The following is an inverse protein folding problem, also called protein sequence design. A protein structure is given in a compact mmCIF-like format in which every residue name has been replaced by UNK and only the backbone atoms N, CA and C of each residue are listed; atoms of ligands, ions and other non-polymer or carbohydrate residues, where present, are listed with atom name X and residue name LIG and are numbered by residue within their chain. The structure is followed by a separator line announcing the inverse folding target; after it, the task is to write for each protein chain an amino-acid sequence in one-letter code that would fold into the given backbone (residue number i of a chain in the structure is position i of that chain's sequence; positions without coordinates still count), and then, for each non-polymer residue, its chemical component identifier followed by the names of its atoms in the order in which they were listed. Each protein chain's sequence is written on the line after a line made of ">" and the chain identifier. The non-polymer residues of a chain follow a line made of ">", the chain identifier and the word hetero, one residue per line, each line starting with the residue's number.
data_IF_464388193390
#
_entry.id   IF_464388193390
#
_cell.length_a   1.000
_cell.length_b   1.000
_cell.length_c   1.000
_cell.angle_alpha   90.00
_cell.angle_beta   90.00
_cell.angle_gamma   90.00
#
_symmetry.space_group_name_H-M   'P 1'
#
loop_
_entity.id
_entity.type
_entity.pdbx_description
1 polymer ?
#
# COMPACT_ATOMS: atom_id res chain seq x y z
N UNK A 1 -6.08 -11.58 18.20
CA UNK A 1 -6.78 -11.90 17.03
C UNK A 1 -6.89 -10.84 15.60
N UNK A 2 -5.57 -10.77 15.24
CA UNK A 2 -5.57 -9.89 14.26
C UNK A 2 -5.10 -10.82 12.83
N UNK A 3 -5.62 -11.72 12.38
CA UNK A 3 -4.95 -12.56 11.44
C UNK A 3 -6.37 -12.74 10.21
N UNK A 4 -6.82 -12.08 9.99
CA UNK A 4 -7.78 -11.86 9.27
C UNK A 4 -7.34 -10.41 7.91
N UNK A 5 -6.31 -9.79 8.39
CA UNK A 5 -5.54 -8.95 7.38
C UNK A 5 -4.20 -8.67 7.37
N UNK A 6 -3.73 -9.65 6.65
CA UNK A 6 -2.54 -9.55 6.40
C UNK A 6 -1.76 -8.81 5.78
N UNK A 7 -3.05 -8.43 4.37
CA UNK A 7 -2.39 -7.54 3.55
C UNK A 7 -2.68 -6.09 4.14
N UNK A 8 -3.57 -5.65 4.70
CA UNK A 8 -3.71 -4.49 5.80
C UNK A 8 -2.50 -4.18 6.48
N UNK A 9 -2.07 -5.37 7.07
CA UNK A 9 -1.07 -4.74 8.13
C UNK A 9 0.00 -4.88 7.28
N UNK A 10 0.46 -5.46 6.03
CA UNK A 10 1.70 -5.30 5.19
C UNK A 10 1.38 -4.19 4.62
N UNK A 11 0.05 -3.32 3.94
CA UNK A 11 0.31 -2.30 3.96
C UNK A 11 0.59 -1.06 4.26
N UNK A 12 0.00 -1.08 5.37
CA UNK A 12 0.18 0.08 6.79
C UNK A 12 1.82 -0.24 7.40
N UNK A 13 2.47 -1.17 7.17
CA UNK A 13 3.54 -1.39 7.93
C UNK A 13 4.93 -0.47 6.66
N UNK A 14 4.68 -1.02 5.03
CA UNK A 14 5.31 -0.35 3.88
C UNK A 14 4.99 0.97 4.29
N UNK A 15 4.33 1.63 4.55
CA UNK A 15 3.19 2.97 4.14
C UNK A 15 4.20 3.72 5.10
N UNK A 16 4.46 2.94 6.63
CA UNK A 16 5.33 4.06 7.68
C UNK A 16 6.29 3.79 7.07
N UNK A 17 7.10 2.97 6.40
CA UNK A 17 8.87 2.66 6.27
C UNK A 17 9.14 3.90 4.96
N UNK A 18 7.87 3.83 3.89
CA UNK A 18 8.30 4.60 2.75
C UNK A 18 8.48 5.90 3.39
N UNK A 19 9.73 6.82 2.97
CA UNK A 19 9.63 7.88 2.97
C UNK A 19 8.97 9.03 1.60
N UNK A 20 8.21 9.79 1.90
CA UNK A 20 7.93 10.57 0.64
C UNK A 20 9.50 11.29 -0.01
N UNK A 21 10.22 11.49 0.33
CA UNK A 21 11.35 11.81 -0.14
C UNK A 21 11.75 10.26 -1.48
N UNK A 22 11.71 9.49 -1.30
CA UNK A 22 11.68 7.81 -2.05
C UNK A 22 10.81 8.10 -3.28
N UNK A 23 9.79 8.96 -3.03
CA UNK A 23 9.13 8.81 -4.33
C UNK A 23 8.99 10.28 -4.69
N UNK A 24 10.10 11.23 -4.72
CA UNK A 24 9.97 12.22 -5.22
C UNK A 24 8.79 13.30 -4.88
N UNK A 25 8.05 12.98 -3.25
CA UNK A 25 7.34 13.82 -2.64
C UNK A 25 8.30 14.84 -2.16
N UNK A 26 8.04 16.39 -1.88
CA UNK A 26 8.45 17.12 -1.30
C UNK A 26 7.80 17.08 0.20
N UNK A 27 7.98 17.09 1.18
CA UNK A 27 7.50 16.83 2.36
C UNK A 27 6.80 18.67 2.66
N UNK A 28 5.87 18.97 2.97
CA UNK A 28 5.41 20.05 3.16
C UNK A 28 5.30 20.19 4.63
N UNK A 29 5.65 21.14 5.12
CA UNK A 29 5.63 21.27 6.37
C UNK A 29 5.81 20.89 7.86
N UNK A 30 5.19 20.72 9.15
CA UNK A 30 5.06 19.97 9.92
C UNK A 30 4.40 18.77 9.66
N UNK A 31 4.78 17.61 9.49
CA UNK A 31 4.02 16.50 9.51
C UNK A 31 4.14 15.57 10.64
N UNK A 32 2.74 14.74 10.56
CA UNK A 32 2.70 14.43 12.03
C UNK A 32 2.99 12.93 11.79
N UNK A 33 3.35 12.12 10.43
CA UNK A 33 3.71 10.81 10.17
C UNK A 33 5.41 10.84 9.91
N UNK A 34 6.27 10.06 10.00
CA UNK A 34 7.15 9.70 9.81
C UNK A 34 7.45 9.34 8.20
N UNK A 35 6.25 8.57 7.33
CA UNK A 35 6.15 7.82 6.16
C UNK A 35 5.29 8.52 5.29
N UNK A 36 4.88 8.05 4.83
CA UNK A 36 3.90 8.08 3.60
C UNK A 36 2.45 8.57 4.22
N UNK A 37 1.68 9.46 3.97
CA UNK A 37 0.73 9.59 4.63
C UNK A 37 -0.51 8.97 3.33
N UNK A 38 -1.62 8.41 3.68
CA UNK A 38 -2.83 7.73 3.01
C UNK A 38 -2.82 8.19 1.55
N UNK A 39 -3.31 9.73 1.82
CA UNK A 39 -3.48 10.40 0.39
C UNK A 39 -2.13 10.80 -0.26
N UNK A 40 -1.36 10.66 -0.08
CA UNK A 40 0.25 10.40 -0.85
C UNK A 40 0.21 9.08 -1.89
N UNK A 41 -0.13 7.62 -0.53
CA UNK A 41 -0.30 6.51 -1.36
C UNK A 41 -1.33 6.63 -2.05
N UNK A 42 -2.36 7.04 -2.25
CA UNK A 42 -3.56 7.03 -3.27
C UNK A 42 -3.21 7.87 -4.15
N UNK A 43 -2.65 9.34 -3.92
CA UNK A 43 -2.21 10.25 -5.13
C UNK A 43 -1.43 9.11 -6.21
N UNK A 44 -0.15 8.84 -5.66
CA UNK A 44 0.81 8.01 -6.45
C UNK A 44 -0.04 6.48 -6.73
N UNK A 45 -0.67 5.85 -6.57
CA UNK A 45 -0.90 4.66 -6.73
C UNK A 45 -2.63 5.05 -7.77
N UNK A 46 -3.33 5.72 -7.63
CA UNK A 46 -4.13 6.55 -8.55
C UNK A 46 -5.50 5.98 -7.86
N UNK A 47 -5.91 5.33 -6.68
CA UNK A 47 -6.65 4.82 -6.13
C UNK A 47 -7.57 5.76 -5.28
N UNK A 48 -8.87 5.48 -5.06
CA UNK A 48 -9.60 6.26 -3.87
C UNK A 48 -9.24 5.56 -2.16
N UNK A 49 -9.38 7.19 -1.54
CA UNK A 49 -8.96 6.99 -0.09
C UNK A 49 -9.28 6.02 0.48
N UNK A 50 -10.91 5.44 0.12
CA UNK A 50 -11.82 4.64 0.79
C UNK A 50 -11.77 3.68 0.51
N UNK A 51 -11.06 3.24 -0.84
CA UNK A 51 -10.48 2.05 -1.39
C UNK A 51 -9.59 1.93 -1.03
N UNK A 52 -8.10 2.30 -0.75
CA UNK A 52 -7.09 1.74 0.00
C UNK A 52 -7.41 1.51 1.93
N UNK A 53 -7.86 2.84 2.25
CA UNK A 53 -8.22 2.38 3.49
C UNK A 53 -9.47 1.05 4.39
N UNK A 54 -9.82 0.68 3.43
CA UNK A 54 -10.85 -0.92 3.12
C UNK A 54 -9.62 -1.72 2.82
N UNK A 55 -8.96 -1.27 1.79
CA UNK A 55 -7.74 -2.42 2.19
C UNK A 55 -6.89 -2.51 3.44
N UNK A 56 -6.39 -1.69 4.08
CA UNK A 56 -5.86 -1.62 5.27
C UNK A 56 -6.77 -2.01 6.23
N UNK A 57 -8.09 -1.73 6.29
CA UNK A 57 -9.40 -2.39 7.29
C UNK A 57 -9.24 -3.90 6.95
N UNK A 58 -9.16 -4.61 5.82
CA UNK A 58 -9.68 -5.93 5.37
C UNK A 58 -10.67 -6.23 4.76
N UNK A 59 -11.74 -4.69 4.92
CA UNK A 59 -13.43 -5.14 3.90
C UNK A 59 -12.99 -5.26 2.57
N UNK A 60 -11.87 -4.24 1.78
CA UNK A 60 -11.35 -4.83 0.65
C UNK A 60 -9.76 -6.38 0.99
N UNK A 61 -10.21 -7.13 -0.15
CA UNK A 61 -9.24 -8.26 0.10
C UNK A 61 -8.39 -8.59 -1.38
N UNK A 62 -9.12 -8.37 -2.04
CA UNK A 62 -9.30 -8.77 -3.73
C UNK A 62 -8.53 -7.18 -4.49
N UNK A 63 -7.70 -6.73 -4.38
CA UNK A 63 -7.20 -5.80 -5.57
C UNK A 63 -6.84 -6.53 -6.64
N UNK A 64 -7.55 -5.63 -7.65
CA UNK A 64 -7.12 -5.92 -9.03
C UNK A 64 -5.45 -6.07 -9.28
N UNK A 65 -5.10 -6.99 -10.13
CA UNK A 65 -3.85 -6.54 -10.91
C UNK A 65 -3.23 -5.43 -11.04
N UNK A 66 -3.64 -4.73 -11.67
CA UNK A 66 -3.61 -3.37 -12.03
C UNK A 66 -3.33 -2.40 -10.87
N UNK A 67 -4.08 -2.51 -9.67
CA UNK A 67 -4.09 -1.88 -8.33
C UNK A 67 -2.92 -2.22 -7.98
N UNK A 68 -2.74 -3.78 -7.62
CA UNK A 68 -2.11 -4.19 -6.80
C UNK A 68 -0.44 -3.69 -7.63
N UNK A 69 -0.32 -3.43 -8.79
CA UNK A 69 1.32 -2.86 -8.85
C UNK A 69 1.59 -1.34 -8.94
N UNK A 70 0.25 -0.56 -9.21
CA UNK A 70 -0.05 0.78 -8.61
C UNK A 70 0.52 1.09 -6.74
N UNK A 71 -0.17 0.00 -6.31
CA UNK A 71 0.52 0.06 -4.64
C UNK A 71 1.66 -0.26 -4.74
N UNK A 72 1.94 -1.30 -5.31
CA UNK A 72 3.82 -1.61 -5.13
C UNK A 72 4.25 -0.60 -5.40
N UNK A 73 4.23 -0.21 -6.96
CA UNK A 73 5.17 1.36 -7.43
C UNK A 73 5.23 2.16 -6.27
N UNK A 74 3.97 2.70 -5.42
CA UNK A 74 3.62 3.69 -4.63
C UNK A 74 4.25 3.50 -3.34
N UNK A 75 4.47 2.16 -2.91
CA UNK A 75 5.12 2.41 -1.52
C UNK A 75 6.68 0.73 -1.95
N UNK A 76 7.23 1.63 -3.24
CA UNK A 76 8.35 1.20 -3.69
C UNK A 76 8.90 -0.15 -2.99
N UNK A 77 7.68 -1.09 -3.50
CA UNK A 77 8.05 -2.85 -3.04
C UNK A 77 9.10 -3.04 -4.30
N UNK A 78 9.88 -3.73 -3.58
CA UNK A 78 10.97 -4.24 -4.49
C UNK A 78 10.40 -5.00 -5.15
N UNK A 79 10.48 -6.50 -6.71
CA UNK A 79 9.92 -6.99 -7.11
C UNK A 79 9.63 -8.68 -6.51
N UNK A 80 10.10 -8.67 -5.31
CA UNK A 80 9.89 -9.66 -4.90
C UNK A 80 9.20 -9.39 -3.57
N UNK A 81 8.49 -8.36 -3.09
CA UNK A 81 7.58 -7.56 -2.16
C UNK A 81 6.23 -8.10 -2.74
N UNK A 82 6.19 -7.73 -4.53
CA UNK A 82 4.99 -7.78 -5.17
C UNK A 82 3.98 -9.24 -5.18
N UNK A 83 4.79 -10.46 -5.27
CA UNK A 83 4.42 -11.34 -4.47
C UNK A 83 3.90 -11.48 -3.71
N UNK A 84 3.65 -11.06 -2.80
CA UNK A 84 3.01 -10.84 -1.62
C UNK A 84 1.33 -10.38 -1.59
N UNK A 85 1.28 -9.21 -3.04
CA UNK A 85 0.24 -8.63 -3.02
C UNK A 85 -0.61 -9.42 -4.53
N UNK A 86 0.02 -11.02 -5.06
CA UNK A 86 -1.05 -11.27 -5.58
C UNK A 86 -1.57 -12.76 -4.51
N UNK A 87 -2.69 -13.13 -4.52
CA UNK A 87 -3.33 -13.81 -4.16
C UNK A 87 -2.78 -15.51 -4.92
N UNK A 88 -1.90 -16.22 -4.14
CA UNK A 88 -0.91 -17.52 -4.43
C UNK A 88 -2.20 -18.00 -5.06
N UNK A 89 -2.22 -18.55 -6.82
CA UNK A 89 -3.29 -18.85 -7.74
C UNK A 89 -3.09 -20.66 -7.60
N UNK A 90 -3.72 -21.38 -7.08
CA UNK A 90 -2.90 -23.26 -6.99
C UNK A 90 -3.00 -23.19 -8.15
N UNK A 91 -1.24 -23.93 -9.04
CA UNK A 91 -1.82 -23.96 -10.43
C UNK A 91 -2.47 -25.37 -10.41
N UNK A 92 -3.21 -25.99 -11.17
CA UNK A 92 -4.19 -27.28 -11.62
C UNK A 92 -3.90 -28.03 -10.85
#
# INVERSE_FOLDING_TARGET
>A
MDSENPLGRFLCARRERVRPEDVNIRPAGRRRVAGLRREEVVLLAGVSTDYYTGLEQGRERHPSAQVTEALARALVLEEDAVAHLHPVRPGP
#
